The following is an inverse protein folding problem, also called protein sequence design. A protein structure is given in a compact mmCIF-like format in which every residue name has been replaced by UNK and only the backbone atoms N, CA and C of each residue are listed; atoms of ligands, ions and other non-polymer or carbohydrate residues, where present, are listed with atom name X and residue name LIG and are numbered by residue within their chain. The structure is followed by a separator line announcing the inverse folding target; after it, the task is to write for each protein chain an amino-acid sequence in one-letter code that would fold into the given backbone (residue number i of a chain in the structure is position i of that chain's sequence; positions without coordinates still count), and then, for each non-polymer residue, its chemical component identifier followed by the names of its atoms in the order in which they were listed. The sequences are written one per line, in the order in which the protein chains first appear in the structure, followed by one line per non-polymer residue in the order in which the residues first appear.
data_IF_462953628159
#
_entry.id   IF_462953628159
#
_cell.length_a   1.000
_cell.length_b   1.000
_cell.length_c   1.000
_cell.angle_alpha   90.00
_cell.angle_beta   90.00
_cell.angle_gamma   90.00
#
_symmetry.space_group_name_H-M   'P 1'
#
loop_
_entity.id
_entity.type
_entity.pdbx_description
1 polymer ?
#
# COMPACT_ATOMS: atom_id res chain seq x y z
N UNK A 1 36.54 23.02 -5.09
CA UNK A 1 36.79 21.74 -6.14
C UNK A 1 35.93 20.43 -5.70
N UNK A 2 35.08 19.93 -5.80
CA UNK A 2 33.81 19.08 -5.86
C UNK A 2 33.89 18.09 -4.52
N UNK A 3 32.87 18.36 -3.70
CA UNK A 3 32.52 17.48 -2.33
C UNK A 3 32.49 15.70 -3.45
N UNK A 4 32.76 14.94 -2.61
CA UNK A 4 31.89 13.76 -3.45
C UNK A 4 31.02 13.59 -2.38
N UNK A 5 30.05 13.82 -3.15
CA UNK A 5 28.81 12.95 -2.51
C UNK A 5 28.99 11.50 -2.23
N UNK A 6 29.14 11.46 -0.81
CA UNK A 6 29.17 10.03 -0.24
C UNK A 6 27.24 9.76 -0.45
N UNK A 7 27.37 8.56 -1.55
CA UNK A 7 26.43 7.52 -1.94
C UNK A 7 25.60 6.87 -0.47
N UNK A 8 25.61 8.13 0.41
CA UNK A 8 24.30 7.17 1.37
C UNK A 8 23.50 6.51 1.03
N UNK A 9 23.58 5.41 1.52
CA UNK A 9 22.20 3.80 1.31
C UNK A 9 21.13 4.69 2.42
N UNK A 10 20.18 4.82 0.74
CA UNK A 10 19.00 5.93 1.64
C UNK A 10 18.65 4.66 2.30
N UNK A 11 17.89 4.98 3.48
CA UNK A 11 16.97 4.03 4.14
C UNK A 11 15.90 3.34 3.77
N UNK A 12 15.26 2.51 3.82
CA UNK A 12 13.96 1.60 3.06
C UNK A 12 12.73 1.90 2.64
N UNK A 13 13.01 3.26 3.97
CA UNK A 13 11.81 3.80 4.06
C UNK A 13 11.65 5.31 3.14
N UNK A 14 13.13 5.32 3.27
CA UNK A 14 13.38 6.58 2.09
C UNK A 14 13.50 6.52 0.74
N UNK A 15 13.69 5.24 0.34
CA UNK A 15 13.50 4.77 -0.97
C UNK A 15 11.87 4.38 -1.66
N UNK A 16 11.26 3.87 -0.44
CA UNK A 16 10.02 3.85 -0.82
C UNK A 16 9.41 5.20 -0.73
N UNK A 17 9.56 6.20 -0.32
CA UNK A 17 8.78 7.68 -0.10
C UNK A 17 9.12 8.22 -1.78
N UNK A 18 10.31 7.47 -2.29
CA UNK A 18 10.94 8.06 -3.48
C UNK A 18 10.19 7.55 -4.56
N UNK A 19 9.72 5.78 -4.74
CA UNK A 19 8.94 5.43 -5.16
C UNK A 19 7.51 5.65 -5.47
N UNK A 20 7.18 6.08 -3.96
CA UNK A 20 5.48 6.38 -4.04
C UNK A 20 5.33 8.17 -4.60
N UNK A 21 6.57 8.45 -4.36
CA UNK A 21 6.18 10.15 -5.23
C UNK A 21 6.28 9.71 -6.55
N UNK A 22 7.18 9.17 -7.25
CA UNK A 22 7.11 8.71 -9.24
C UNK A 22 5.75 8.49 -9.37
N UNK A 23 5.24 7.49 -8.25
CA UNK A 23 4.17 6.84 -8.77
C UNK A 23 3.00 7.87 -8.85
N UNK A 24 2.67 8.74 -7.00
CA UNK A 24 1.56 10.05 -7.00
C UNK A 24 2.00 10.95 -8.35
N UNK A 25 3.07 11.16 -9.44
CA UNK A 25 2.95 12.14 -9.73
C UNK A 25 2.74 11.71 -11.51
N UNK A 26 2.89 10.49 -11.62
CA UNK A 26 2.29 9.80 -13.14
C UNK A 26 0.86 9.62 -13.31
N UNK A 27 0.24 10.07 -14.15
CA UNK A 27 -1.62 10.06 -14.59
C UNK A 27 -1.49 9.01 -15.26
N UNK A 28 -0.50 8.44 -15.98
CA UNK A 28 -0.40 7.56 -17.03
C UNK A 28 -0.06 6.42 -16.69
N UNK A 29 -0.71 4.90 -17.03
CA UNK A 29 0.90 3.61 -16.69
C UNK A 29 1.49 3.97 -17.23
N UNK A 30 2.38 3.76 -16.72
CA UNK A 30 4.53 4.12 -16.89
C UNK A 30 5.24 2.68 -17.25
N UNK A 31 6.50 2.83 -17.38
CA UNK A 31 7.50 2.03 -17.48
C UNK A 31 8.25 1.61 -16.11
N UNK A 32 8.75 0.65 -15.88
CA UNK A 32 9.39 0.89 -14.90
C UNK A 32 10.73 1.29 -14.52
N UNK A 33 11.30 1.60 -15.72
CA UNK A 33 12.47 2.27 -15.87
C UNK A 33 12.51 3.72 -15.62
N UNK A 34 11.19 4.39 -15.05
CA UNK A 34 10.68 5.26 -14.48
C UNK A 34 11.35 5.51 -12.87
N UNK A 35 11.00 4.32 -12.39
CA UNK A 35 11.43 4.33 -11.29
C UNK A 35 13.19 4.08 -10.73
N UNK A 36 14.14 4.10 -11.87
CA UNK A 36 15.40 4.72 -12.13
C UNK A 36 16.07 6.16 -11.52
N UNK A 37 14.18 6.74 -11.86
CA UNK A 37 14.77 8.12 -11.61
C UNK A 37 14.78 8.57 -9.77
N UNK A 38 14.50 7.62 -9.38
CA UNK A 38 14.59 7.32 -7.53
C UNK A 38 15.41 7.06 -7.18
N UNK A 39 16.91 6.30 -8.23
CA UNK A 39 18.06 6.20 -7.63
C UNK A 39 17.95 4.70 -7.45
N UNK A 40 17.27 3.67 -8.06
CA UNK A 40 16.93 2.52 -7.84
C UNK A 40 17.25 1.42 -9.52
N UNK A 41 17.84 0.56 -9.11
CA UNK A 41 18.13 -0.47 -10.57
C UNK A 41 17.24 -1.19 -10.92
N UNK A 42 16.96 -1.65 -12.28
CA UNK A 42 16.53 -2.10 -12.06
C UNK A 42 15.73 -3.65 -11.99
N UNK A 43 16.78 -4.23 -11.59
CA UNK A 43 16.35 -5.37 -10.73
C UNK A 43 15.63 -5.22 -8.95
N UNK A 44 16.08 -4.16 -8.58
CA UNK A 44 15.58 -3.34 -7.15
C UNK A 44 14.01 -2.97 -7.34
N UNK A 45 13.81 -2.25 -8.76
CA UNK A 45 13.10 -1.60 -9.10
C UNK A 45 11.57 -3.05 -8.98
N UNK A 46 11.81 -3.84 -9.79
CA UNK A 46 10.85 -5.38 -10.36
C UNK A 46 10.98 -5.85 -8.45
N UNK A 47 11.67 -6.28 -7.85
CA UNK A 47 11.54 -6.48 -6.50
C UNK A 47 10.58 -5.33 -5.70
N UNK A 48 10.84 -4.16 -5.60
CA UNK A 48 10.12 -3.24 -5.27
C UNK A 48 8.02 -3.34 -5.13
N UNK A 49 8.22 -3.90 -6.55
CA UNK A 49 6.72 -3.63 -7.13
C UNK A 49 6.23 -4.45 -6.73
N UNK A 50 6.94 -5.65 -6.95
CA UNK A 50 6.52 -7.11 -6.48
C UNK A 50 6.13 -7.01 -5.35
N UNK A 51 7.45 -6.28 -4.26
CA UNK A 51 6.34 -6.06 -2.39
C UNK A 51 5.32 -5.08 -2.53
N UNK A 52 5.38 -3.79 -3.32
CA UNK A 52 4.03 -3.08 -3.37
C UNK A 52 2.61 -3.73 -3.47
N UNK A 53 2.67 -4.40 -4.73
CA UNK A 53 1.38 -5.31 -5.28
C UNK A 53 1.26 -6.85 -4.03
N UNK A 54 2.16 -7.35 -3.34
CA UNK A 54 2.29 -8.42 -2.74
C UNK A 54 1.50 -7.56 -0.91
N UNK A 55 1.64 -6.15 -0.77
CA UNK A 55 1.55 -5.27 0.36
C UNK A 55 -0.32 -4.97 0.07
N UNK A 56 -0.50 -4.57 -0.88
CA UNK A 56 -2.16 -4.00 -1.55
C UNK A 56 -3.09 -5.01 -1.47
N UNK A 57 -2.44 -6.35 -1.76
CA UNK A 57 -3.00 -6.89 -1.36
C UNK A 57 -3.34 -8.07 0.09
N UNK A 58 -2.73 -7.56 0.85
CA UNK A 58 -2.61 -7.47 2.46
C UNK A 58 -3.42 -6.70 3.23
N UNK A 59 -4.65 -7.36 4.32
CA UNK A 59 -5.27 -6.77 5.14
C UNK A 59 -4.48 -5.24 5.51
N UNK A 60 -5.16 -4.05 5.73
CA UNK A 60 -4.68 -2.70 6.28
C UNK A 60 -4.52 -3.06 7.76
N UNK A 61 -3.59 -2.02 8.30
CA UNK A 61 -2.93 -2.94 9.46
C UNK A 61 -2.97 -1.14 10.15
N UNK A 62 -3.17 -1.22 12.43
CA UNK A 62 -2.73 -0.15 12.78
C UNK A 62 -1.82 -0.50 13.42
N UNK A 63 -0.37 0.63 13.44
CA UNK A 63 0.71 0.39 14.18
C UNK A 63 0.60 1.16 15.23
N UNK A 64 -0.05 0.89 16.65
CA UNK A 64 0.41 1.64 17.49
C UNK A 64 1.90 1.54 18.51
N UNK A 65 2.06 2.57 18.66
CA UNK A 65 3.63 2.76 19.15
C UNK A 65 3.48 3.11 20.98
N UNK A 66 3.88 2.48 21.89
CA UNK A 66 3.87 2.93 23.01
C UNK A 66 5.38 2.67 23.18
N UNK A 67 6.01 3.25 24.78
CA UNK A 67 7.18 3.33 24.78
C UNK A 67 7.87 1.76 25.46
N UNK A 68 6.73 0.86 25.52
CA UNK A 68 7.44 -0.54 26.11
C UNK A 68 6.93 -1.67 24.62
N UNK A 69 6.28 -1.23 24.50
CA UNK A 69 5.70 -2.22 23.33
C UNK A 69 5.08 -1.93 22.14
N UNK A 70 5.30 -2.18 20.68
CA UNK A 70 4.54 -2.08 19.49
C UNK A 70 3.05 -2.76 19.37
N UNK A 71 1.97 -2.13 19.19
CA UNK A 71 0.59 -2.80 18.71
C UNK A 71 0.95 -2.86 17.51
N UNK A 72 0.39 -4.07 16.80
CA UNK A 72 -0.27 -4.35 15.48
C UNK A 72 -1.73 -4.36 15.46
N UNK A 73 -2.40 -3.98 14.89
CA UNK A 73 -4.47 -4.06 14.77
C UNK A 73 -4.07 -4.49 13.25
N UNK A 74 -5.47 -5.24 13.03
CA UNK A 74 -6.07 -5.37 11.64
C UNK A 74 -7.03 -4.83 11.78
N UNK A 75 -7.52 -4.04 10.35
CA UNK A 75 -8.16 -3.15 10.29
C UNK A 75 -9.20 -3.94 9.80
N UNK A 76 -9.29 -5.22 9.20
CA UNK A 76 -9.97 -5.65 7.91
C UNK A 76 -9.91 -7.04 8.26
N UNK A 77 -10.48 -7.90 7.58
CA UNK A 77 -10.73 -9.44 7.11
C UNK A 77 -10.21 -9.77 5.70
N UNK A 78 -9.87 -10.85 5.75
CA UNK A 78 -9.60 -11.49 4.10
C UNK A 78 -11.10 -11.00 3.13
N UNK A 79 -11.94 -11.29 4.15
CA UNK A 79 -13.34 -10.55 2.95
C UNK A 79 -14.02 -9.33 2.58
N UNK A 80 -13.42 -8.38 4.04
CA UNK A 80 -13.24 -6.82 3.69
C UNK A 80 -11.96 -6.63 2.55
N UNK A 81 -11.25 -7.64 2.06
CA UNK A 81 -9.72 -6.83 0.95
C UNK A 81 -10.65 -7.03 0.16
N UNK A 82 -10.94 -8.64 -0.03
CA UNK A 82 -11.98 -9.26 -1.28
C UNK A 82 -12.42 -8.16 -2.06
N UNK A 83 -13.78 -7.46 -0.85
CA UNK A 83 -14.74 -6.89 -1.55
C UNK A 83 -13.82 -5.82 -1.97
N UNK A 84 -13.45 -5.48 -1.40
CA UNK A 84 -12.34 -3.75 -1.72
C UNK A 84 -11.58 -4.06 -2.94
N UNK A 85 -10.96 -5.42 -3.33
CA UNK A 85 -10.12 -5.19 -4.43
C UNK A 85 -11.44 -5.91 -5.91
N UNK A 86 -12.29 -6.33 -5.37
CA UNK A 86 -13.51 -5.92 -6.64
C UNK A 86 -14.55 -4.96 -7.05
N UNK A 87 -14.36 -4.62 -5.88
CA UNK A 87 -15.04 -2.58 -5.93
C UNK A 87 -14.00 -1.68 -7.35
N UNK A 88 -12.21 -2.37 -6.87
CA UNK A 88 -11.54 -1.79 -7.80
C UNK A 88 -11.44 -1.99 -9.31
N UNK A 89 -12.05 -3.40 -9.19
CA UNK A 89 -12.03 -4.09 -10.44
C UNK A 89 -12.87 -3.13 -11.95
N UNK A 90 -12.29 -2.25 -12.13
CA UNK A 90 -12.83 -1.48 -13.58
C UNK A 90 -13.54 -2.61 -14.28
N UNK A 91 -12.86 -3.64 -15.13
CA UNK A 91 -13.81 -4.69 -15.88
C UNK A 91 -15.26 -5.27 -15.31
N UNK A 92 -15.75 -4.70 -14.11
CA UNK A 92 -16.78 -5.10 -13.27
C UNK A 92 -17.28 -4.37 -13.67
N UNK A 93 -18.93 -4.35 -13.62
CA UNK A 93 -20.42 -3.88 -13.56
C UNK A 93 -20.28 -3.02 -12.45
N UNK A 94 -20.69 -1.59 -12.86
CA UNK A 94 -20.68 -0.47 -11.55
C UNK A 94 -21.76 -0.75 -10.31
N UNK A 95 -22.52 -1.44 -10.89
CA UNK A 95 -23.88 -2.03 -9.54
C UNK A 95 -23.23 -3.07 -8.71
N UNK A 96 -22.53 -3.93 -9.81
CA UNK A 96 -21.41 -5.08 -8.45
C UNK A 96 -20.59 -4.56 -8.11
N UNK A 97 -19.65 -3.42 -8.24
CA UNK A 97 -19.09 -2.69 -7.79
C UNK A 97 -18.98 -2.35 -6.54
N UNK A 98 -19.85 -1.58 -6.75
CA UNK A 98 -20.89 -1.16 -5.66
C UNK A 98 -21.46 -1.63 -4.40
N UNK A 99 -22.29 -2.77 -4.31
CA UNK A 99 -22.25 -3.60 -3.55
C UNK A 99 -21.44 -4.34 -3.05
N UNK A 100 -20.20 -4.30 -3.82
CA UNK A 100 -18.61 -4.77 -2.96
C UNK A 100 -18.61 -3.68 -2.18
N UNK A 101 -18.36 -2.35 -2.62
CA UNK A 101 -18.20 -1.64 -1.88
C UNK A 101 -18.90 -1.19 0.16
N UNK A 102 -20.33 -1.21 -0.59
CA UNK A 102 -21.30 -1.86 0.08
C UNK A 102 -20.95 -3.27 1.47
N UNK A 103 -20.54 -3.98 1.10
CA UNK A 103 -20.03 -5.90 1.55
C UNK A 103 -18.55 -4.98 2.54
N UNK A 104 -17.55 -4.28 1.78
CA UNK A 104 -16.68 -3.54 2.31
C UNK A 104 -16.86 -3.02 3.66
N UNK A 105 -17.91 -1.82 3.89
CA UNK A 105 -18.12 -0.85 4.53
C UNK A 105 -18.35 -1.74 5.98
N UNK A 106 -19.77 -2.65 5.75
CA UNK A 106 -20.16 -3.26 6.66
C UNK A 106 -19.68 -4.14 7.32
N UNK A 107 -18.32 -4.75 6.42
CA UNK A 107 -17.34 -5.72 6.94
C UNK A 107 -16.02 -4.79 7.86
N UNK A 108 -16.28 -3.79 8.03
CA UNK A 108 -14.93 -2.87 8.72
C UNK A 108 -15.75 -2.52 9.74
N UNK A 109 -17.65 -1.76 9.76
CA UNK A 109 -18.01 -1.42 11.09
C UNK A 109 -18.37 -3.10 11.75
N UNK A 110 -18.58 -3.85 11.61
CA UNK A 110 -18.97 -5.13 11.89
C UNK A 110 -17.35 -5.44 12.76
N UNK A 111 -16.32 -5.58 12.03
CA UNK A 111 -15.08 -5.62 12.89
C UNK A 111 -14.88 -4.41 13.90
N UNK A 112 -15.31 -3.60 13.65
CA UNK A 112 -14.97 -2.28 14.97
C UNK A 112 -15.47 -2.63 16.07
N UNK A 113 -16.81 -2.91 15.72
CA UNK A 113 -17.83 -3.09 17.13
C UNK A 113 -17.32 -4.57 17.96
N UNK A 114 -17.21 -5.31 17.24
CA UNK A 114 -16.00 -6.83 17.87
C UNK A 114 -14.94 -6.45 18.36
N UNK A 115 -14.09 -5.43 18.32
CA UNK A 115 -13.11 -4.90 19.03
C UNK A 115 -12.58 -3.90 19.87
N UNK A 116 -13.98 -3.01 19.47
CA UNK A 116 -14.20 -2.23 20.85
C UNK A 116 -15.70 -2.37 21.10
N UNK A 117 -16.38 -3.12 21.89
CA UNK A 117 -17.42 -3.41 22.72
C UNK A 117 -17.77 -2.22 23.21
N UNK A 118 -18.87 -1.59 23.27
CA UNK A 118 -19.40 -0.31 23.98
C UNK A 118 -19.57 -1.05 25.04
#
# INVERSE_FOLDING_TARGET
MSNPQRRTSRSMLARAKAIFKIINYMDEPFAKTKLTDANISPKAAENWLDLIVFIQNQPKIRVTKTKRITLVEKLGGRFSQMSLNYFLDETQPIEKRMRSLEAYANSVIVQQRLTNPE
#
